data_IF_384202176865
#
_entry.id   IF_384202176865
#
_cell.length_a   1.000
_cell.length_b   1.000
_cell.length_c   1.000
_cell.angle_alpha   90.00
_cell.angle_beta   90.00
_cell.angle_gamma   90.00
#
_symmetry.space_group_name_H-M   'P 1'
#
loop_
_entity.id
_entity.type
_entity.pdbx_description
1 polymer ?
2 non-polymer ?
3 non-polymer ?
4 water ?
#
# COMPACT_ATOMS: atom_id res chain seq x y z
N UNK A 6 -2.61 9.21 42.14
CA UNK A 6 -2.16 9.29 40.68
C UNK A 6 -1.77 10.71 40.20
N UNK A 7 -0.72 11.23 40.83
CA UNK A 7 -0.06 12.48 40.43
C UNK A 7 0.57 12.37 39.00
N UNK A 8 0.35 13.39 38.15
CA UNK A 8 0.83 13.36 36.76
C UNK A 8 2.31 12.96 36.61
N UNK A 9 3.15 13.47 37.48
CA UNK A 9 4.59 13.20 37.37
C UNK A 9 5.02 11.77 37.71
N UNK A 10 4.05 10.95 38.11
CA UNK A 10 4.40 9.57 38.39
C UNK A 10 4.18 8.66 37.16
N UNK A 11 3.53 9.18 36.09
CA UNK A 11 3.36 8.44 34.84
C UNK A 11 4.70 8.09 34.17
N UNK A 12 4.84 6.86 33.69
CA UNK A 12 6.08 6.42 33.04
C UNK A 12 5.84 6.62 31.54
N UNK A 13 6.93 6.78 30.81
CA UNK A 13 6.89 6.98 29.41
C UNK A 13 6.21 5.79 28.72
N UNK A 14 6.56 4.55 29.10
CA UNK A 14 5.97 3.36 28.48
C UNK A 14 4.47 3.29 28.71
N UNK A 15 4.01 3.69 29.91
CA UNK A 15 2.57 3.72 30.16
C UNK A 15 1.87 4.79 29.34
N UNK A 16 2.53 5.94 29.19
CA UNK A 16 1.98 6.95 28.29
C UNK A 16 1.88 6.39 26.86
N UNK A 17 2.96 5.81 26.31
CA UNK A 17 2.94 5.27 24.96
C UNK A 17 1.97 4.13 24.78
N UNK A 18 1.87 3.20 25.73
CA UNK A 18 0.87 2.08 25.65
C UNK A 18 -0.57 2.63 25.58
N UNK A 19 -0.83 3.64 26.41
CA UNK A 19 -2.17 4.27 26.42
C UNK A 19 -2.45 4.99 25.13
N UNK A 20 -1.44 5.68 24.60
CA UNK A 20 -1.62 6.48 23.38
C UNK A 20 -1.80 5.58 22.18
N UNK A 21 -1.12 4.45 22.17
CA UNK A 21 -1.24 3.56 21.02
C UNK A 21 -2.66 2.93 20.91
N UNK A 22 -3.26 2.65 22.06
CA UNK A 22 -4.61 2.12 22.15
C UNK A 22 -5.63 3.20 21.72
N UNK A 23 -5.41 4.44 22.19
CA UNK A 23 -6.22 5.59 21.74
C UNK A 23 -6.14 5.68 20.21
N UNK A 24 -4.92 5.77 19.67
CA UNK A 24 -4.73 5.88 18.21
C UNK A 24 -5.37 4.66 17.44
N UNK A 25 -5.22 3.43 17.94
CA UNK A 25 -5.84 2.25 17.29
C UNK A 25 -7.35 2.40 17.28
N UNK A 26 -7.89 2.95 18.35
CA UNK A 26 -9.35 2.95 18.49
C UNK A 26 -10.00 4.17 17.83
N UNK A 27 -9.34 5.32 17.89
CA UNK A 27 -9.99 6.59 17.55
C UNK A 27 -9.35 7.18 16.33
N UNK A 28 -8.14 6.73 16.04
CA UNK A 28 -7.38 7.29 14.91
C UNK A 28 -6.51 8.39 15.51
N UNK A 29 -5.56 8.86 14.70
CA UNK A 29 -4.72 9.99 15.08
C UNK A 29 -5.42 11.33 15.32
N UNK A 30 -6.20 11.76 14.35
CA UNK A 30 -7.01 13.04 14.41
C UNK A 30 -7.85 13.24 15.68
N UNK A 31 -8.68 12.25 16.02
CA UNK A 31 -9.61 12.35 17.17
C UNK A 31 -8.95 12.14 18.53
N UNK A 32 -7.75 11.56 18.54
CA UNK A 32 -7.05 11.36 19.79
C UNK A 32 -6.56 12.69 20.30
N UNK A 33 -6.76 12.93 21.59
CA UNK A 33 -6.28 14.16 22.20
C UNK A 33 -5.39 13.80 23.37
N UNK A 34 -4.66 14.79 23.84
CA UNK A 34 -3.82 14.65 25.07
C UNK A 34 -4.65 14.30 26.29
N UNK A 35 -5.81 14.92 26.39
CA UNK A 35 -6.71 14.59 27.50
C UNK A 35 -7.13 13.11 27.43
N UNK A 36 -7.43 12.60 26.24
CA UNK A 36 -7.85 11.23 26.12
C UNK A 36 -6.69 10.24 26.49
N UNK A 37 -5.48 10.53 25.98
CA UNK A 37 -4.30 9.71 26.27
C UNK A 37 -4.04 9.73 27.75
N UNK A 38 -4.08 10.93 28.35
CA UNK A 38 -3.84 11.06 29.79
C UNK A 38 -4.83 10.25 30.59
N UNK A 39 -6.12 10.48 30.34
CA UNK A 39 -7.18 9.69 31.00
C UNK A 39 -6.99 8.19 30.82
N UNK A 40 -6.64 7.76 29.63
CA UNK A 40 -6.49 6.34 29.34
C UNK A 40 -5.36 5.69 30.22
N UNK A 41 -4.28 6.44 30.43
CA UNK A 41 -3.13 5.92 31.22
C UNK A 41 -3.43 5.98 32.73
N UNK A 42 -4.50 6.68 33.11
CA UNK A 42 -4.83 6.73 34.52
C UNK A 42 -4.46 8.06 35.15
N UNK A 43 -4.25 9.10 34.32
CA UNK A 43 -3.81 10.38 34.82
C UNK A 43 -4.62 11.45 34.15
N UNK A 44 -3.98 12.58 33.78
CA UNK A 44 -4.65 13.69 33.02
C UNK A 44 -3.59 14.14 32.03
N UNK A 45 -3.88 15.19 31.26
CA UNK A 45 -2.98 15.54 30.16
C UNK A 45 -1.56 15.91 30.68
N UNK A 46 -1.47 16.48 31.88
CA UNK A 46 -0.15 16.85 32.43
C UNK A 46 0.85 15.67 32.52
N UNK A 47 0.31 14.46 32.54
CA UNK A 47 1.15 13.25 32.58
C UNK A 47 1.73 13.02 31.20
N UNK A 48 1.06 13.49 30.17
CA UNK A 48 1.59 13.33 28.82
C UNK A 48 2.70 14.39 28.58
N UNK A 49 2.38 15.65 28.90
CA UNK A 49 3.35 16.76 28.89
C UNK A 49 4.67 16.43 29.68
N UNK A 50 4.58 15.59 30.70
CA UNK A 50 5.76 15.25 31.51
C UNK A 50 6.78 14.55 30.66
N UNK A 51 6.31 13.96 29.56
CA UNK A 51 7.16 13.22 28.64
C UNK A 51 7.28 13.74 27.20
N UNK A 52 6.24 14.40 26.66
CA UNK A 52 6.14 14.77 25.26
C UNK A 52 5.57 16.14 25.11
N UNK A 53 6.11 16.97 24.21
CA UNK A 53 5.60 18.35 24.03
C UNK A 53 4.21 18.33 23.50
N UNK A 54 3.92 17.31 22.68
CA UNK A 54 2.71 17.38 21.93
C UNK A 54 2.37 16.02 21.37
N UNK A 55 1.23 15.95 20.71
CA UNK A 55 0.71 14.69 20.19
C UNK A 55 1.63 14.10 19.08
N UNK A 56 2.18 14.93 18.20
CA UNK A 56 3.06 14.37 17.20
C UNK A 56 4.37 13.74 17.75
N UNK A 57 4.89 14.24 18.91
CA UNK A 57 6.03 13.61 19.50
C UNK A 57 5.59 12.28 20.03
N UNK A 58 4.33 12.20 20.52
CA UNK A 58 3.82 10.92 21.06
C UNK A 58 3.78 9.89 19.92
N UNK A 59 3.24 10.34 18.77
CA UNK A 59 3.15 9.43 17.62
C UNK A 59 4.50 8.96 17.17
N UNK A 60 5.47 9.90 17.08
CA UNK A 60 6.81 9.57 16.64
C UNK A 60 7.41 8.48 17.52
N UNK A 61 7.12 8.55 18.81
CA UNK A 61 7.76 7.67 19.80
C UNK A 61 7.10 6.28 19.68
N UNK A 62 5.78 6.23 19.48
CA UNK A 62 5.10 4.94 19.23
C UNK A 62 5.66 4.28 17.99
N UNK A 63 5.95 5.09 16.96
CA UNK A 63 6.47 4.52 15.74
C UNK A 63 7.91 4.04 15.95
N UNK A 64 8.74 4.86 16.55
CA UNK A 64 10.12 4.56 16.69
C UNK A 64 10.27 3.20 17.39
N UNK A 65 9.39 2.93 18.36
CA UNK A 65 9.50 1.79 19.29
C UNK A 65 9.31 0.47 18.51
N UNK A 66 8.56 0.54 17.41
CA UNK A 66 8.49 -0.67 16.57
C UNK A 66 9.38 -0.62 15.32
N UNK A 67 9.56 0.51 14.70
CA UNK A 67 10.45 0.66 13.57
C UNK A 67 11.94 0.46 13.88
N UNK A 68 12.43 0.99 14.99
CA UNK A 68 13.83 0.80 15.41
C UNK A 68 14.27 -0.67 15.41
N UNK A 69 13.60 -1.54 16.20
CA UNK A 69 13.96 -2.97 16.23
C UNK A 69 13.99 -3.64 14.87
N UNK A 70 13.09 -3.22 13.98
CA UNK A 70 12.88 -3.90 12.72
C UNK A 70 13.96 -3.49 11.75
N UNK A 71 14.40 -2.25 11.88
CA UNK A 71 15.51 -1.72 11.06
C UNK A 71 16.83 -2.37 11.46
N UNK A 72 16.98 -2.57 12.76
CA UNK A 72 18.08 -3.34 13.31
C UNK A 72 18.14 -4.75 12.68
N UNK A 73 17.05 -5.50 12.69
CA UNK A 73 17.05 -6.81 12.01
C UNK A 73 17.49 -6.69 10.56
N UNK A 74 16.96 -5.71 9.81
CA UNK A 74 17.29 -5.62 8.42
C UNK A 74 18.74 -5.28 8.20
N UNK A 75 19.27 -4.43 9.05
CA UNK A 75 20.66 -4.07 8.98
C UNK A 75 21.57 -5.30 9.13
N UNK A 76 21.25 -6.22 10.05
CA UNK A 76 22.07 -7.43 10.19
C UNK A 76 22.20 -8.31 8.91
N UNK A 77 21.21 -8.27 8.04
CA UNK A 77 21.23 -9.12 6.83
C UNK A 77 22.38 -8.83 5.87
N UNK A 78 22.94 -7.64 5.95
CA UNK A 78 24.07 -7.33 5.07
C UNK A 78 25.47 -7.62 5.73
N UNK A 79 25.52 -8.30 6.87
CA UNK A 79 26.82 -8.49 7.58
C UNK A 79 27.84 -9.34 6.76
N UNK A 80 29.11 -8.95 6.82
CA UNK A 80 30.16 -9.70 6.10
C UNK A 80 30.57 -10.89 6.96
N UNK A 81 29.86 -11.08 8.07
CA UNK A 81 30.13 -12.25 8.89
C UNK A 81 29.34 -13.45 8.53
N UNK A 82 28.38 -13.26 7.63
CA UNK A 82 27.64 -14.39 7.16
C UNK A 82 27.62 -14.33 5.64
N UNK A 83 27.29 -15.43 4.99
CA UNK A 83 27.42 -15.54 3.53
C UNK A 83 26.12 -15.95 2.87
N UNK A 84 25.02 -15.74 3.60
CA UNK A 84 23.67 -15.98 3.10
C UNK A 84 22.74 -14.73 3.22
N UNK A 85 23.09 -13.56 2.59
CA UNK A 85 22.28 -12.32 2.76
C UNK A 85 20.84 -12.44 2.24
N UNK A 86 20.65 -13.17 1.16
CA UNK A 86 19.34 -13.40 0.62
C UNK A 86 18.52 -14.23 1.60
N UNK A 87 19.06 -15.37 2.06
CA UNK A 87 18.35 -16.17 3.08
C UNK A 87 18.04 -15.32 4.32
N UNK A 88 18.97 -14.47 4.73
CA UNK A 88 18.80 -13.70 5.96
C UNK A 88 17.70 -12.66 5.83
N UNK A 89 17.67 -12.00 4.67
CA UNK A 89 16.59 -11.07 4.33
C UNK A 89 15.25 -11.77 4.37
N UNK A 90 15.20 -12.97 3.80
CA UNK A 90 13.99 -13.79 3.86
C UNK A 90 13.60 -14.10 5.30
N UNK A 91 14.59 -14.44 6.13
CA UNK A 91 14.31 -14.76 7.56
C UNK A 91 13.69 -13.59 8.28
N UNK A 92 14.24 -12.40 8.06
CA UNK A 92 13.75 -11.22 8.72
C UNK A 92 12.29 -10.91 8.27
N UNK A 93 12.07 -10.82 6.95
CA UNK A 93 10.80 -10.43 6.38
C UNK A 93 9.71 -11.45 6.73
N UNK A 94 10.03 -12.74 6.61
CA UNK A 94 8.98 -13.75 6.75
C UNK A 94 8.50 -13.82 8.23
N UNK A 95 9.47 -13.80 9.15
CA UNK A 95 9.14 -13.72 10.56
C UNK A 95 8.45 -12.42 10.93
N UNK A 96 8.80 -11.33 10.25
CA UNK A 96 8.01 -10.09 10.46
C UNK A 96 6.57 -10.24 10.02
N UNK A 97 6.34 -10.79 8.82
CA UNK A 97 4.98 -11.08 8.34
C UNK A 97 4.17 -11.92 9.36
N UNK A 98 4.76 -13.05 9.77
CA UNK A 98 4.16 -13.89 10.82
C UNK A 98 3.84 -13.06 12.07
N UNK A 99 4.82 -12.28 12.56
CA UNK A 99 4.55 -11.45 13.72
C UNK A 99 3.39 -10.46 13.55
N UNK A 100 3.37 -9.79 12.40
CA UNK A 100 2.32 -8.82 12.11
C UNK A 100 0.99 -9.54 12.05
N UNK A 101 0.98 -10.76 11.54
CA UNK A 101 -0.27 -11.52 11.44
C UNK A 101 -0.76 -12.03 12.82
N UNK A 102 0.17 -12.32 13.74
CA UNK A 102 -0.23 -12.91 15.02
C UNK A 102 -0.33 -11.88 16.17
N UNK A 103 0.24 -10.72 16.01
CA UNK A 103 0.28 -9.76 17.09
C UNK A 103 -0.57 -8.54 16.72
N UNK A 104 -1.82 -8.52 17.18
CA UNK A 104 -2.78 -7.48 16.76
C UNK A 104 -2.22 -6.07 17.10
N UNK A 105 -1.55 -5.96 18.23
CA UNK A 105 -1.05 -4.69 18.69
C UNK A 105 -0.02 -4.14 17.74
N UNK A 106 0.98 -4.94 17.43
CA UNK A 106 1.93 -4.61 16.34
C UNK A 106 1.27 -4.33 15.01
N UNK A 107 0.32 -5.16 14.67
CA UNK A 107 -0.34 -4.95 13.40
C UNK A 107 -1.07 -3.60 13.41
N UNK A 108 -1.74 -3.27 14.48
CA UNK A 108 -2.42 -1.99 14.50
C UNK A 108 -1.50 -0.75 14.55
N UNK A 109 -0.30 -0.88 15.10
CA UNK A 109 0.60 0.22 14.91
C UNK A 109 1.09 0.36 13.49
N UNK A 110 1.43 -0.77 12.88
CA UNK A 110 1.83 -0.76 11.50
C UNK A 110 0.66 -0.14 10.66
N UNK A 111 -0.59 -0.44 11.01
CA UNK A 111 -1.75 0.10 10.26
C UNK A 111 -1.97 1.61 10.52
N UNK A 112 -1.62 2.12 11.70
CA UNK A 112 -1.62 3.54 11.91
C UNK A 112 -0.72 4.23 10.88
N UNK A 113 0.49 3.70 10.65
CA UNK A 113 1.40 4.33 9.70
C UNK A 113 0.89 4.14 8.27
N UNK A 114 0.37 2.95 7.96
CA UNK A 114 -0.09 2.71 6.59
C UNK A 114 -1.16 3.69 6.22
N UNK A 115 -2.14 3.89 7.11
CA UNK A 115 -3.28 4.80 6.90
C UNK A 115 -2.89 6.23 6.57
N UNK A 116 -1.89 6.76 7.29
CA UNK A 116 -1.30 8.07 6.99
C UNK A 116 -2.31 9.23 7.17
N UNK A 117 -1.90 10.46 6.80
CA UNK A 117 -2.71 11.68 7.02
C UNK A 117 -3.99 11.64 6.18
N UNK A 118 -5.13 11.92 6.83
CA UNK A 118 -6.45 11.74 6.22
C UNK A 118 -6.76 12.82 5.22
N UNK A 119 -5.84 13.77 5.06
CA UNK A 119 -6.00 14.95 4.17
C UNK A 119 -4.68 15.64 3.84
N UNK A 120 -4.62 16.28 2.67
CA UNK A 120 -3.51 17.14 2.25
C UNK A 120 -3.12 18.26 3.25
N UNK A 121 -4.03 18.63 4.17
CA UNK A 121 -3.77 19.62 5.26
C UNK A 121 -2.52 19.41 6.13
N UNK A 122 -2.34 18.17 6.54
CA UNK A 122 -1.24 17.79 7.40
C UNK A 122 -0.40 16.74 6.67
N UNK A 123 0.92 16.79 6.89
CA UNK A 123 1.87 15.82 6.33
C UNK A 123 2.63 15.11 7.45
N UNK A 124 2.08 15.11 8.66
CA UNK A 124 2.82 14.58 9.84
C UNK A 124 3.17 13.08 9.76
N UNK A 125 2.21 12.22 9.43
CA UNK A 125 2.51 10.79 9.24
C UNK A 125 3.30 10.54 7.92
N UNK A 126 3.07 11.39 6.92
CA UNK A 126 3.72 11.18 5.59
C UNK A 126 5.23 11.30 5.62
N UNK A 127 5.73 12.31 6.32
CA UNK A 127 7.14 12.51 6.58
C UNK A 127 7.75 11.36 7.35
N UNK A 128 7.01 10.79 8.31
CA UNK A 128 7.56 9.64 9.11
C UNK A 128 7.65 8.43 8.22
N UNK A 129 6.60 8.24 7.45
CA UNK A 129 6.60 7.18 6.42
C UNK A 129 7.76 7.36 5.42
N UNK A 130 7.94 8.54 4.87
CA UNK A 130 9.07 8.77 3.95
C UNK A 130 10.37 8.33 4.61
N UNK A 131 10.64 8.84 5.78
CA UNK A 131 11.85 8.53 6.49
C UNK A 131 11.97 7.02 6.78
N UNK A 132 10.89 6.38 7.21
CA UNK A 132 10.90 4.94 7.35
C UNK A 132 11.16 4.12 6.06
N UNK A 133 10.43 4.44 4.98
CA UNK A 133 10.68 3.83 3.65
C UNK A 133 12.14 3.92 3.19
N UNK A 134 12.73 5.10 3.35
CA UNK A 134 14.15 5.32 2.99
C UNK A 134 15.10 4.44 3.82
N UNK A 135 14.84 4.33 5.12
CA UNK A 135 15.61 3.46 6.03
C UNK A 135 15.59 1.98 5.60
N UNK A 136 14.40 1.51 5.24
CA UNK A 136 14.15 0.13 4.87
C UNK A 136 14.82 -0.16 3.51
N UNK A 137 14.65 0.75 2.58
CA UNK A 137 15.25 0.60 1.26
C UNK A 137 16.78 0.53 1.36
N UNK A 138 17.37 1.43 2.16
CA UNK A 138 18.83 1.49 2.28
C UNK A 138 19.30 0.10 2.72
N UNK A 139 18.68 -0.42 3.77
CA UNK A 139 19.07 -1.70 4.31
C UNK A 139 18.88 -2.90 3.39
N UNK A 140 17.74 -2.95 2.70
CA UNK A 140 17.51 -4.01 1.74
C UNK A 140 18.55 -3.91 0.59
N UNK A 141 18.83 -2.70 0.14
CA UNK A 141 19.79 -2.56 -0.93
C UNK A 141 21.19 -3.06 -0.52
N UNK A 142 21.58 -2.80 0.74
CA UNK A 142 22.88 -3.28 1.23
C UNK A 142 22.99 -4.82 1.29
N UNK A 143 21.95 -5.50 1.77
CA UNK A 143 21.89 -6.98 1.74
C UNK A 143 22.04 -7.50 0.31
N UNK A 144 21.31 -6.87 -0.59
CA UNK A 144 21.34 -7.24 -2.02
C UNK A 144 22.67 -6.94 -2.68
N UNK A 145 23.35 -5.89 -2.28
CA UNK A 145 24.68 -5.62 -2.78
C UNK A 145 25.68 -6.69 -2.28
N UNK A 146 25.58 -7.08 -1.01
CA UNK A 146 26.37 -8.24 -0.56
C UNK A 146 26.05 -9.55 -1.31
N UNK A 147 24.79 -9.75 -1.72
CA UNK A 147 24.42 -10.97 -2.44
C UNK A 147 25.11 -11.04 -3.83
N UNK A 148 25.18 -9.88 -4.48
CA UNK A 148 25.80 -9.73 -5.82
C UNK A 148 27.30 -10.12 -5.79
N UNK A 149 28.02 -9.59 -4.80
CA UNK A 149 29.44 -9.92 -4.57
C UNK A 149 29.70 -11.41 -4.38
N UNK A 150 28.73 -12.10 -3.77
CA UNK A 150 28.84 -13.49 -3.55
C UNK A 150 28.28 -14.26 -4.75
N UNK A 151 27.93 -13.56 -5.84
CA UNK A 151 27.59 -14.25 -7.05
C UNK A 151 26.18 -14.85 -7.00
N UNK A 152 25.37 -14.34 -6.07
CA UNK A 152 24.01 -14.86 -5.83
C UNK A 152 22.86 -14.13 -6.61
N UNK A 153 23.18 -13.09 -7.37
CA UNK A 153 22.23 -12.37 -8.13
C UNK A 153 22.37 -12.80 -9.59
N UNK A 154 21.32 -12.59 -10.35
CA UNK A 154 21.31 -12.90 -11.74
C UNK A 154 22.24 -11.90 -12.42
N UNK A 155 22.77 -12.25 -13.60
CA UNK A 155 23.65 -11.33 -14.33
C UNK A 155 22.94 -10.00 -14.59
N UNK A 156 23.59 -8.90 -14.25
CA UNK A 156 23.02 -7.60 -14.59
C UNK A 156 22.05 -7.05 -13.54
N UNK A 157 21.79 -7.79 -12.45
CA UNK A 157 20.76 -7.36 -11.49
C UNK A 157 21.27 -6.17 -10.72
N UNK A 158 20.46 -5.11 -10.70
CA UNK A 158 20.79 -3.92 -9.96
C UNK A 158 20.19 -4.03 -8.56
N UNK A 159 21.01 -4.05 -7.52
CA UNK A 159 20.48 -4.19 -6.16
C UNK A 159 19.54 -3.05 -5.70
N UNK A 160 19.77 -1.82 -6.19
CA UNK A 160 18.91 -0.69 -5.86
C UNK A 160 17.48 -0.85 -6.47
N UNK A 161 17.44 -1.30 -7.71
CA UNK A 161 16.14 -1.58 -8.37
C UNK A 161 15.46 -2.75 -7.67
N UNK A 162 16.20 -3.81 -7.48
CA UNK A 162 15.70 -4.94 -6.72
C UNK A 162 15.06 -4.56 -5.35
N UNK A 163 15.75 -3.72 -4.57
CA UNK A 163 15.22 -3.25 -3.29
C UNK A 163 13.92 -2.46 -3.54
N UNK A 164 13.91 -1.60 -4.54
CA UNK A 164 12.71 -0.80 -4.82
C UNK A 164 11.49 -1.74 -5.19
N UNK A 165 11.72 -2.81 -5.97
CA UNK A 165 10.62 -3.72 -6.37
C UNK A 165 10.08 -4.52 -5.17
N UNK A 166 11.02 -4.95 -4.34
CA UNK A 166 10.67 -5.66 -3.11
C UNK A 166 9.84 -4.77 -2.20
N UNK A 167 10.23 -3.53 -1.97
CA UNK A 167 9.41 -2.66 -1.14
C UNK A 167 8.03 -2.46 -1.80
N UNK A 168 7.97 -2.26 -3.13
CA UNK A 168 6.69 -2.10 -3.77
C UNK A 168 5.79 -3.32 -3.56
N UNK A 169 6.25 -4.52 -3.84
CA UNK A 169 5.29 -5.62 -3.85
C UNK A 169 4.95 -5.94 -2.36
N UNK A 170 5.91 -5.81 -1.42
CA UNK A 170 5.58 -5.98 0.01
C UNK A 170 4.60 -4.90 0.54
N UNK A 171 4.90 -3.63 0.26
CA UNK A 171 3.99 -2.57 0.63
C UNK A 171 2.59 -2.89 0.12
N UNK A 172 2.44 -3.35 -1.14
CA UNK A 172 1.14 -3.65 -1.67
C UNK A 172 0.39 -4.74 -0.90
N UNK A 173 1.14 -5.76 -0.46
CA UNK A 173 0.55 -6.85 0.32
C UNK A 173 0.07 -6.26 1.62
N UNK A 174 0.89 -5.44 2.26
CA UNK A 174 0.49 -4.81 3.59
C UNK A 174 -0.81 -3.97 3.42
N UNK A 175 -0.92 -3.21 2.33
CA UNK A 175 -2.11 -2.39 2.13
C UNK A 175 -3.34 -3.24 1.82
N UNK A 176 -3.14 -4.22 0.95
CA UNK A 176 -4.20 -5.16 0.61
C UNK A 176 -4.78 -5.90 1.82
N UNK A 177 -3.92 -6.45 2.66
CA UNK A 177 -4.28 -7.18 3.90
C UNK A 177 -4.98 -6.30 4.92
N UNK A 178 -4.57 -5.03 5.01
CA UNK A 178 -5.25 -4.06 5.82
C UNK A 178 -6.70 -3.82 5.30
N UNK A 179 -6.87 -3.62 3.97
CA UNK A 179 -8.19 -3.41 3.38
C UNK A 179 -9.10 -4.67 3.48
N UNK A 180 -8.57 -5.85 3.12
CA UNK A 180 -9.42 -7.04 2.92
C UNK A 180 -8.64 -8.26 3.33
N UNK A 181 -8.50 -8.44 4.64
CA UNK A 181 -7.81 -9.64 5.10
C UNK A 181 -8.44 -10.96 4.56
N UNK A 182 -9.68 -10.98 4.13
CA UNK A 182 -10.24 -12.24 3.62
C UNK A 182 -9.60 -12.60 2.28
N UNK A 183 -9.17 -11.56 1.54
CA UNK A 183 -8.66 -11.71 0.19
C UNK A 183 -7.16 -11.68 0.08
N UNK A 184 -6.49 -10.97 0.98
CA UNK A 184 -5.03 -10.82 0.95
C UNK A 184 -4.44 -11.17 2.31
N UNK A 185 -3.60 -12.22 2.41
CA UNK A 185 -3.21 -12.82 3.68
C UNK A 185 -1.79 -12.42 3.96
N UNK A 186 -1.59 -11.69 5.04
CA UNK A 186 -0.28 -11.08 5.27
C UNK A 186 0.89 -12.13 5.22
N UNK A 187 0.78 -13.23 5.95
CA UNK A 187 1.79 -14.30 5.87
C UNK A 187 1.92 -14.91 4.49
N UNK A 188 0.81 -15.40 3.96
CA UNK A 188 0.85 -16.23 2.78
C UNK A 188 1.28 -15.37 1.56
N UNK A 189 0.68 -14.18 1.44
CA UNK A 189 0.96 -13.32 0.29
C UNK A 189 2.25 -12.49 0.48
N UNK A 190 2.59 -12.15 1.72
CA UNK A 190 3.89 -11.47 1.94
C UNK A 190 4.96 -12.44 1.46
N UNK A 191 4.85 -13.71 1.87
CA UNK A 191 5.86 -14.69 1.48
C UNK A 191 5.86 -14.92 -0.06
N UNK A 192 4.68 -15.02 -0.67
CA UNK A 192 4.65 -15.15 -2.14
C UNK A 192 5.21 -13.89 -2.81
N UNK A 193 4.89 -12.69 -2.35
CA UNK A 193 5.46 -11.47 -3.01
C UNK A 193 7.00 -11.37 -2.86
N UNK A 194 7.47 -11.68 -1.66
CA UNK A 194 8.90 -11.66 -1.36
C UNK A 194 9.65 -12.67 -2.23
N UNK A 195 9.17 -13.91 -2.29
CA UNK A 195 9.82 -14.96 -3.11
C UNK A 195 9.78 -14.68 -4.62
N UNK A 196 8.64 -14.20 -5.08
CA UNK A 196 8.42 -13.87 -6.49
C UNK A 196 9.40 -12.74 -6.85
N UNK A 197 9.45 -11.72 -6.05
CA UNK A 197 10.35 -10.59 -6.32
C UNK A 197 11.83 -10.96 -6.24
N UNK A 198 12.22 -11.70 -5.22
CA UNK A 198 13.60 -12.17 -5.13
C UNK A 198 13.91 -13.07 -6.32
N UNK A 199 12.98 -13.88 -6.81
CA UNK A 199 13.38 -14.80 -7.89
C UNK A 199 13.65 -14.07 -9.25
N UNK A 200 13.21 -12.80 -9.34
CA UNK A 200 13.43 -11.94 -10.52
C UNK A 200 14.91 -11.45 -10.57
N UNK A 201 15.53 -11.39 -9.41
CA UNK A 201 16.86 -10.74 -9.22
C UNK A 201 17.94 -11.68 -8.68
N UNK A 202 17.49 -12.79 -8.08
CA UNK A 202 18.34 -13.82 -7.43
C UNK A 202 18.44 -15.09 -8.31
N UNK A 203 19.68 -15.61 -8.44
CA UNK A 203 20.03 -16.87 -9.14
C UNK A 203 19.14 -18.03 -8.67
N UNK A 204 18.74 -18.91 -9.59
CA UNK A 204 18.06 -20.15 -9.12
C UNK A 204 18.97 -21.01 -8.31
N UNK A 205 18.38 -21.74 -7.38
CA UNK A 205 19.13 -22.58 -6.49
C UNK A 205 19.65 -21.88 -5.25
N UNK A 206 19.56 -20.54 -5.16
CA UNK A 206 20.14 -19.85 -3.94
C UNK A 206 19.29 -20.06 -2.66
N UNK A 207 17.96 -20.07 -2.80
CA UNK A 207 17.08 -20.44 -1.69
C UNK A 207 15.89 -21.21 -2.29
N UNK A 208 15.15 -21.94 -1.43
CA UNK A 208 13.99 -22.75 -1.86
C UNK A 208 12.73 -21.92 -1.60
N UNK A 209 11.99 -21.49 -2.67
CA UNK A 209 10.81 -20.67 -2.43
C UNK A 209 9.78 -21.40 -1.56
N UNK A 210 9.07 -20.65 -0.74
CA UNK A 210 8.00 -21.23 0.02
C UNK A 210 8.40 -21.80 1.34
N UNK A 211 9.70 -21.82 1.64
CA UNK A 211 10.17 -22.39 2.90
C UNK A 211 10.15 -21.35 4.04
N UNK A 212 9.87 -21.86 5.22
CA UNK A 212 9.95 -21.07 6.43
C UNK A 212 11.38 -21.08 6.98
N UNK A 213 12.10 -19.95 6.88
CA UNK A 213 13.43 -19.91 7.47
C UNK A 213 13.49 -19.98 9.00
N UNK A 214 14.66 -20.39 9.50
CA UNK A 214 14.92 -20.32 10.94
C UNK A 214 15.00 -18.82 11.28
N UNK A 215 14.48 -18.41 12.46
CA UNK A 215 14.67 -17.03 12.89
C UNK A 215 16.19 -16.65 12.81
N UNK A 216 16.47 -15.43 12.35
CA UNK A 216 17.85 -14.92 12.31
C UNK A 216 18.47 -15.04 13.67
N UNK A 217 19.72 -15.60 13.77
CA UNK A 217 20.26 -15.86 15.14
C UNK A 217 20.51 -14.60 15.99
N UNK A 218 20.49 -14.72 17.32
CA UNK A 218 21.09 -13.71 18.28
C UNK A 218 20.10 -13.09 19.28
N UNK B 10 -27.45 15.28 -12.84
CA UNK B 10 -26.59 15.00 -14.04
C UNK B 10 -25.40 15.97 -14.20
N UNK B 11 -25.68 17.28 -14.33
CA UNK B 11 -24.61 18.29 -14.46
C UNK B 11 -24.40 19.14 -13.18
N UNK B 12 -25.49 19.34 -12.43
CA UNK B 12 -25.41 19.85 -11.07
C UNK B 12 -24.71 18.79 -10.25
N UNK B 13 -25.12 17.52 -10.47
CA UNK B 13 -24.45 16.34 -9.88
C UNK B 13 -22.95 16.47 -10.09
N UNK B 14 -22.54 16.62 -11.36
CA UNK B 14 -21.13 16.74 -11.71
C UNK B 14 -20.41 17.90 -11.01
N UNK B 15 -21.06 19.08 -10.96
CA UNK B 15 -20.57 20.23 -10.18
C UNK B 15 -20.38 20.01 -8.68
N UNK B 16 -21.33 19.36 -8.01
CA UNK B 16 -21.17 19.01 -6.59
C UNK B 16 -19.95 18.12 -6.43
N UNK B 17 -19.90 17.05 -7.24
CA UNK B 17 -18.81 16.12 -7.17
C UNK B 17 -17.43 16.75 -7.34
N UNK B 18 -17.31 17.69 -8.27
CA UNK B 18 -16.05 18.37 -8.51
C UNK B 18 -15.61 19.14 -7.26
N UNK B 19 -16.55 19.91 -6.70
CA UNK B 19 -16.29 20.75 -5.54
C UNK B 19 -15.94 19.86 -4.36
N UNK B 20 -16.73 18.80 -4.16
CA UNK B 20 -16.47 17.81 -3.14
C UNK B 20 -15.09 17.20 -3.30
N UNK B 21 -14.61 17.09 -4.54
CA UNK B 21 -13.23 16.60 -4.73
C UNK B 21 -12.23 17.57 -4.12
N UNK B 22 -12.43 18.86 -4.37
CA UNK B 22 -11.50 19.88 -3.89
C UNK B 22 -11.46 19.90 -2.35
N UNK B 23 -12.64 19.83 -1.73
CA UNK B 23 -12.77 19.76 -0.27
C UNK B 23 -12.22 18.47 0.30
N UNK B 24 -12.62 17.33 -0.26
CA UNK B 24 -12.20 16.07 0.33
C UNK B 24 -10.67 15.97 0.36
N UNK B 25 -10.00 16.41 -0.72
CA UNK B 25 -8.53 16.31 -0.79
C UNK B 25 -7.82 17.24 0.20
N UNK B 26 -8.22 18.51 0.25
CA UNK B 26 -7.57 19.43 1.20
C UNK B 26 -7.92 19.11 2.66
N UNK B 27 -9.21 18.87 2.92
CA UNK B 27 -9.75 18.78 4.29
C UNK B 27 -9.94 17.37 4.87
N UNK B 28 -10.14 16.39 3.99
CA UNK B 28 -10.28 15.00 4.43
C UNK B 28 -11.75 14.62 4.55
N UNK B 29 -11.99 13.32 4.75
CA UNK B 29 -13.35 12.77 4.83
C UNK B 29 -14.11 13.26 6.08
N UNK B 30 -13.42 13.25 7.22
CA UNK B 30 -14.03 13.65 8.49
C UNK B 30 -14.55 15.09 8.49
N UNK B 31 -13.63 16.04 8.16
CA UNK B 31 -13.93 17.47 8.37
C UNK B 31 -14.77 18.14 7.27
N UNK B 32 -15.01 17.44 6.17
CA UNK B 32 -15.84 17.96 5.09
C UNK B 32 -17.32 17.68 5.36
N UNK B 33 -18.16 18.71 5.27
CA UNK B 33 -19.62 18.52 5.26
C UNK B 33 -20.27 19.02 3.97
N UNK B 34 -21.51 18.57 3.78
CA UNK B 34 -22.36 18.95 2.66
C UNK B 34 -22.51 20.47 2.44
N UNK B 35 -22.54 21.25 3.53
CA UNK B 35 -22.65 22.73 3.44
C UNK B 35 -21.40 23.41 2.86
N UNK B 36 -20.21 22.96 3.27
CA UNK B 36 -18.93 23.41 2.70
C UNK B 36 -18.86 23.11 1.18
N UNK B 37 -19.22 21.88 0.82
CA UNK B 37 -19.25 21.45 -0.58
C UNK B 37 -20.19 22.37 -1.41
N UNK B 38 -21.38 22.64 -0.89
CA UNK B 38 -22.35 23.48 -1.57
C UNK B 38 -21.78 24.84 -1.97
N UNK B 39 -21.25 25.54 -0.97
CA UNK B 39 -20.64 26.87 -1.15
C UNK B 39 -19.58 26.89 -2.28
N UNK B 40 -18.55 26.07 -2.15
CA UNK B 40 -17.52 26.04 -3.18
C UNK B 40 -18.14 25.77 -4.56
N UNK B 41 -19.13 24.88 -4.60
CA UNK B 41 -19.88 24.52 -5.83
C UNK B 41 -20.73 25.68 -6.32
N UNK B 42 -21.04 26.58 -5.39
CA UNK B 42 -21.87 27.74 -5.68
C UNK B 42 -23.36 27.46 -5.65
N UNK B 43 -23.81 26.32 -5.09
CA UNK B 43 -25.26 26.03 -5.07
C UNK B 43 -25.87 26.14 -3.66
N UNK B 44 -27.22 26.07 -3.61
CA UNK B 44 -28.05 26.01 -2.39
C UNK B 44 -27.97 24.65 -1.66
N UNK B 45 -28.21 24.64 -0.34
CA UNK B 45 -28.29 23.36 0.39
C UNK B 45 -29.37 22.42 -0.20
N UNK B 46 -30.55 22.97 -0.52
CA UNK B 46 -31.64 22.19 -1.12
C UNK B 46 -31.19 21.42 -2.37
N UNK B 47 -30.66 22.19 -3.34
CA UNK B 47 -30.00 21.69 -4.57
C UNK B 47 -29.05 20.53 -4.34
N UNK B 48 -28.21 20.62 -3.29
CA UNK B 48 -27.23 19.61 -2.97
C UNK B 48 -27.88 18.31 -2.45
N UNK B 49 -28.86 18.46 -1.55
CA UNK B 49 -29.52 17.31 -0.90
C UNK B 49 -30.37 16.48 -1.85
N UNK B 50 -30.94 17.15 -2.84
CA UNK B 50 -31.59 16.50 -4.00
C UNK B 50 -30.78 15.33 -4.57
N UNK B 51 -29.47 15.49 -4.59
CA UNK B 51 -28.56 14.51 -5.16
C UNK B 51 -27.98 13.61 -4.07
N UNK B 52 -27.54 14.19 -2.96
CA UNK B 52 -26.84 13.42 -1.98
C UNK B 52 -27.27 13.92 -0.63
N UNK B 53 -27.85 13.00 0.14
CA UNK B 53 -28.38 13.30 1.47
C UNK B 53 -27.30 13.27 2.54
N UNK B 54 -26.07 12.92 2.17
CA UNK B 54 -24.98 12.72 3.13
C UNK B 54 -23.62 12.65 2.43
N UNK B 55 -22.56 12.83 3.21
CA UNK B 55 -21.18 12.76 2.74
C UNK B 55 -20.83 11.41 2.08
N UNK B 56 -21.26 10.30 2.65
CA UNK B 56 -20.89 9.01 2.07
C UNK B 56 -21.52 8.78 0.70
N UNK B 57 -22.76 9.20 0.53
CA UNK B 57 -23.39 9.14 -0.78
C UNK B 57 -22.53 9.89 -1.78
N UNK B 58 -22.02 11.04 -1.33
CA UNK B 58 -21.16 11.89 -2.17
C UNK B 58 -19.81 11.20 -2.50
N UNK B 59 -19.11 10.71 -1.46
CA UNK B 59 -17.88 9.95 -1.72
C UNK B 59 -18.10 8.78 -2.68
N UNK B 60 -19.21 8.04 -2.50
CA UNK B 60 -19.52 6.85 -3.32
C UNK B 60 -19.60 7.21 -4.80
N UNK B 61 -20.15 8.40 -5.08
CA UNK B 61 -20.32 8.89 -6.46
C UNK B 61 -19.02 9.48 -7.04
N UNK B 62 -18.17 10.01 -6.16
CA UNK B 62 -16.83 10.38 -6.54
C UNK B 62 -16.03 9.12 -6.91
N UNK B 63 -15.90 8.17 -5.98
CA UNK B 63 -15.17 6.97 -6.32
C UNK B 63 -15.73 6.37 -7.59
N UNK B 64 -17.05 6.18 -7.64
CA UNK B 64 -17.75 5.65 -8.82
C UNK B 64 -17.26 6.29 -10.13
N UNK B 65 -17.08 7.60 -10.13
CA UNK B 65 -16.84 8.28 -11.39
C UNK B 65 -15.59 7.74 -12.05
N UNK B 66 -14.57 7.54 -11.24
CA UNK B 66 -13.24 7.06 -11.63
C UNK B 66 -13.18 5.52 -11.70
N UNK B 67 -13.58 4.89 -10.61
CA UNK B 67 -13.45 3.45 -10.44
C UNK B 67 -14.27 2.69 -11.47
N UNK B 68 -15.44 3.22 -11.80
CA UNK B 68 -16.27 2.53 -12.75
C UNK B 68 -15.59 2.34 -14.14
N UNK B 69 -15.14 3.44 -14.78
CA UNK B 69 -14.68 3.21 -16.14
C UNK B 69 -13.34 2.45 -16.19
N UNK B 70 -12.60 2.50 -15.08
CA UNK B 70 -11.40 1.68 -14.92
C UNK B 70 -11.71 0.19 -14.92
N UNK B 71 -12.87 -0.18 -14.35
CA UNK B 71 -13.25 -1.56 -14.19
C UNK B 71 -13.75 -2.08 -15.49
N UNK B 72 -14.38 -1.17 -16.26
CA UNK B 72 -14.77 -1.41 -17.62
C UNK B 72 -13.57 -1.64 -18.54
N UNK B 73 -12.49 -0.88 -18.39
CA UNK B 73 -11.23 -1.16 -19.12
C UNK B 73 -10.66 -2.57 -18.70
N UNK B 74 -10.60 -2.84 -17.40
CA UNK B 74 -10.12 -4.14 -16.92
C UNK B 74 -10.92 -5.30 -17.44
N UNK B 75 -12.22 -5.17 -17.35
CA UNK B 75 -13.21 -6.11 -17.86
C UNK B 75 -13.04 -6.47 -19.31
N UNK B 76 -12.84 -5.48 -20.15
CA UNK B 76 -12.50 -5.70 -21.56
C UNK B 76 -11.26 -6.55 -21.85
N UNK B 77 -10.24 -6.54 -20.97
CA UNK B 77 -9.04 -7.32 -21.25
C UNK B 77 -9.30 -8.84 -21.24
N UNK B 78 -10.40 -9.31 -20.66
CA UNK B 78 -10.73 -10.73 -20.73
C UNK B 78 -11.82 -11.06 -21.81
N UNK B 79 -12.11 -10.14 -22.72
CA UNK B 79 -13.07 -10.42 -23.78
C UNK B 79 -12.68 -11.68 -24.58
N UNK B 80 -13.70 -12.50 -24.82
CA UNK B 80 -13.51 -13.75 -25.57
C UNK B 80 -13.38 -13.37 -27.00
N UNK B 81 -13.31 -12.08 -27.29
CA UNK B 81 -13.20 -11.60 -28.72
C UNK B 81 -11.79 -11.21 -29.23
N UNK B 82 -10.81 -11.21 -28.33
CA UNK B 82 -9.42 -10.84 -28.70
C UNK B 82 -8.54 -11.92 -28.02
N UNK B 83 -7.37 -12.20 -28.58
CA UNK B 83 -6.60 -13.35 -28.14
C UNK B 83 -5.28 -12.94 -27.44
N UNK B 84 -5.22 -11.69 -26.96
CA UNK B 84 -4.00 -11.14 -26.28
C UNK B 84 -4.30 -10.58 -24.89
N UNK B 85 -4.92 -11.39 -23.96
CA UNK B 85 -5.36 -10.87 -22.66
C UNK B 85 -4.26 -10.32 -21.77
N UNK B 86 -3.07 -10.90 -21.87
CA UNK B 86 -1.94 -10.41 -21.04
C UNK B 86 -1.51 -9.05 -21.58
N UNK B 87 -1.20 -9.04 -22.86
CA UNK B 87 -0.88 -7.76 -23.52
C UNK B 87 -1.92 -6.68 -23.19
N UNK B 88 -3.20 -7.01 -23.29
CA UNK B 88 -4.26 -6.01 -23.03
C UNK B 88 -4.30 -5.53 -21.57
N UNK B 89 -4.25 -6.49 -20.63
CA UNK B 89 -4.23 -6.15 -19.20
C UNK B 89 -2.99 -5.25 -18.84
N UNK B 90 -1.83 -5.66 -19.31
CA UNK B 90 -0.63 -4.89 -19.17
C UNK B 90 -0.82 -3.47 -19.74
N UNK B 91 -1.42 -3.39 -20.94
CA UNK B 91 -1.68 -2.07 -21.56
C UNK B 91 -2.60 -1.22 -20.71
N UNK B 92 -3.70 -1.76 -20.22
CA UNK B 92 -4.55 -0.99 -19.35
C UNK B 92 -3.79 -0.44 -18.10
N UNK B 93 -2.99 -1.25 -17.40
CA UNK B 93 -2.34 -0.75 -16.20
C UNK B 93 -1.27 0.31 -16.54
N UNK B 94 -0.46 0.05 -17.56
CA UNK B 94 0.58 1.02 -17.98
C UNK B 94 -0.09 2.34 -18.34
N UNK B 95 -1.12 2.29 -19.20
CA UNK B 95 -1.82 3.53 -19.52
C UNK B 95 -2.43 4.24 -18.35
N UNK B 96 -2.98 3.49 -17.40
CA UNK B 96 -3.52 4.08 -16.20
C UNK B 96 -2.43 4.79 -15.40
N UNK B 97 -1.31 4.12 -15.20
CA UNK B 97 -0.16 4.70 -14.50
C UNK B 97 0.23 6.03 -15.21
N UNK B 98 0.37 5.98 -16.50
CA UNK B 98 0.74 7.16 -17.25
C UNK B 98 -0.27 8.27 -17.01
N UNK B 99 -1.56 7.96 -17.12
CA UNK B 99 -2.55 9.01 -16.98
C UNK B 99 -2.53 9.69 -15.59
N UNK B 100 -2.38 8.84 -14.57
CA UNK B 100 -2.28 9.36 -13.18
C UNK B 100 -1.09 10.30 -13.02
N UNK B 101 0.04 9.96 -13.60
CA UNK B 101 1.24 10.74 -13.48
C UNK B 101 1.15 12.06 -14.15
N UNK B 102 0.30 12.18 -15.18
CA UNK B 102 0.28 13.37 -16.04
C UNK B 102 -0.96 14.26 -15.77
N UNK B 103 -1.89 13.79 -14.91
CA UNK B 103 -3.16 14.47 -14.61
C UNK B 103 -3.34 14.66 -13.11
N UNK B 104 -2.94 15.82 -12.57
CA UNK B 104 -2.97 16.04 -11.11
C UNK B 104 -4.43 15.94 -10.59
N UNK B 105 -5.41 16.40 -11.38
CA UNK B 105 -6.85 16.23 -11.04
C UNK B 105 -7.11 14.74 -10.71
N UNK B 106 -6.93 13.87 -11.71
CA UNK B 106 -7.21 12.43 -11.49
C UNK B 106 -6.37 11.82 -10.40
N UNK B 107 -5.12 12.26 -10.28
CA UNK B 107 -4.25 11.71 -9.24
C UNK B 107 -4.72 12.10 -7.83
N UNK B 108 -5.33 13.28 -7.65
CA UNK B 108 -5.85 13.64 -6.31
C UNK B 108 -7.10 12.82 -5.95
N UNK B 109 -7.97 12.63 -6.94
CA UNK B 109 -9.15 11.79 -6.77
C UNK B 109 -8.70 10.38 -6.39
N UNK B 110 -7.64 9.90 -7.02
CA UNK B 110 -7.14 8.58 -6.69
C UNK B 110 -6.57 8.49 -5.29
N UNK B 111 -5.90 9.53 -4.82
CA UNK B 111 -5.36 9.47 -3.40
C UNK B 111 -6.51 9.51 -2.34
N UNK B 112 -7.52 10.37 -2.57
CA UNK B 112 -8.79 10.32 -1.83
C UNK B 112 -9.30 8.87 -1.77
N UNK B 113 -9.30 8.19 -2.93
CA UNK B 113 -9.75 6.80 -3.07
C UNK B 113 -8.84 5.81 -2.35
N UNK B 114 -7.53 6.09 -2.32
CA UNK B 114 -6.58 5.18 -1.64
C UNK B 114 -6.37 5.40 -0.15
N UNK B 115 -6.66 6.61 0.35
CA UNK B 115 -6.40 6.94 1.77
C UNK B 115 -7.26 6.07 2.67
N UNK B 116 -6.77 5.73 3.84
CA UNK B 116 -7.54 4.90 4.74
C UNK B 116 -8.45 5.71 5.63
N UNK B 117 -9.46 5.06 6.20
CA UNK B 117 -10.21 5.67 7.30
C UNK B 117 -9.23 5.89 8.46
N UNK B 118 -9.50 6.87 9.31
CA UNK B 118 -8.62 7.16 10.43
C UNK B 118 -8.64 6.02 11.47
N UNK B 119 -9.83 5.51 11.80
CA UNK B 119 -9.99 4.46 12.84
C UNK B 119 -10.50 3.12 12.31
N UNK B 120 -10.60 2.14 13.21
CA UNK B 120 -11.25 0.88 12.91
C UNK B 120 -12.77 1.03 13.09
N UNK B 121 -13.19 2.22 13.51
CA UNK B 121 -14.61 2.50 13.77
C UNK B 121 -15.34 3.03 12.55
N UNK B 122 -14.72 3.97 11.82
CA UNK B 122 -15.26 4.41 10.53
C UNK B 122 -14.82 3.45 9.44
N UNK B 123 -15.71 3.26 8.48
CA UNK B 123 -15.62 2.15 7.57
C UNK B 123 -16.10 2.49 6.16
N UNK B 124 -17.21 3.23 6.05
CA UNK B 124 -18.01 3.29 4.80
C UNK B 124 -17.17 3.56 3.54
N UNK B 125 -16.07 4.31 3.72
CA UNK B 125 -15.01 4.43 2.73
C UNK B 125 -14.10 3.17 2.65
N UNK B 126 -13.83 2.49 3.76
CA UNK B 126 -13.14 1.20 3.63
C UNK B 126 -14.09 0.23 2.94
N UNK B 127 -15.41 0.41 3.08
CA UNK B 127 -16.35 -0.52 2.42
C UNK B 127 -16.33 -0.45 0.89
N UNK B 128 -16.14 0.75 0.36
CA UNK B 128 -15.96 0.89 -1.08
C UNK B 128 -14.56 0.50 -1.50
N UNK B 129 -13.58 0.59 -0.61
CA UNK B 129 -12.27 0.11 -0.96
C UNK B 129 -12.32 -1.38 -1.12
N UNK B 130 -12.96 -2.04 -0.14
CA UNK B 130 -13.11 -3.50 -0.16
C UNK B 130 -13.81 -3.95 -1.43
N UNK B 131 -14.87 -3.23 -1.82
CA UNK B 131 -15.68 -3.60 -2.96
C UNK B 131 -14.88 -3.30 -4.21
N UNK B 132 -14.16 -2.19 -4.18
CA UNK B 132 -13.31 -1.81 -5.27
C UNK B 132 -12.14 -2.72 -5.44
N UNK B 133 -11.51 -3.10 -4.32
CA UNK B 133 -10.38 -4.09 -4.29
C UNK B 133 -10.88 -5.43 -4.88
N UNK B 134 -12.05 -5.89 -4.46
CA UNK B 134 -12.62 -7.17 -4.95
C UNK B 134 -12.97 -7.15 -6.45
N UNK B 135 -13.51 -6.03 -6.92
CA UNK B 135 -13.85 -5.88 -8.36
C UNK B 135 -12.61 -5.94 -9.25
N UNK B 136 -11.54 -5.25 -8.86
CA UNK B 136 -10.34 -5.18 -9.63
C UNK B 136 -9.66 -6.57 -9.68
N UNK B 137 -9.66 -7.25 -8.53
CA UNK B 137 -9.01 -8.57 -8.48
C UNK B 137 -9.71 -9.60 -9.33
N UNK B 138 -11.05 -9.60 -9.28
CA UNK B 138 -11.89 -10.51 -10.06
C UNK B 138 -11.60 -10.25 -11.56
N UNK B 139 -11.55 -8.99 -11.98
CA UNK B 139 -11.32 -8.72 -13.40
C UNK B 139 -9.93 -9.06 -13.88
N UNK B 140 -8.93 -8.78 -13.04
CA UNK B 140 -7.55 -9.27 -13.30
C UNK B 140 -7.55 -10.80 -13.44
N UNK B 141 -8.23 -11.49 -12.54
CA UNK B 141 -8.21 -12.97 -12.57
C UNK B 141 -8.88 -13.51 -13.85
N UNK B 142 -9.92 -12.86 -14.32
CA UNK B 142 -10.61 -13.26 -15.55
C UNK B 142 -9.72 -13.10 -16.77
N UNK B 143 -8.98 -12.02 -16.83
CA UNK B 143 -8.06 -11.85 -17.95
C UNK B 143 -6.93 -12.89 -17.88
N UNK B 144 -6.42 -13.17 -16.66
CA UNK B 144 -5.32 -14.13 -16.54
C UNK B 144 -5.83 -15.63 -16.75
N UNK B 145 -7.08 -15.90 -16.42
CA UNK B 145 -7.61 -17.22 -16.70
C UNK B 145 -7.80 -17.41 -18.23
N UNK B 146 -8.26 -16.36 -18.92
CA UNK B 146 -8.28 -16.41 -20.37
C UNK B 146 -6.84 -16.62 -20.93
N UNK B 147 -5.84 -15.85 -20.45
CA UNK B 147 -4.42 -16.14 -20.80
C UNK B 147 -4.05 -17.61 -20.59
N UNK B 148 -4.43 -18.15 -19.44
CA UNK B 148 -4.14 -19.54 -19.14
C UNK B 148 -4.77 -20.47 -20.24
N UNK B 149 -6.03 -20.24 -20.55
CA UNK B 149 -6.79 -21.03 -21.59
C UNK B 149 -6.07 -21.01 -22.94
N UNK B 150 -5.46 -19.86 -23.24
CA UNK B 150 -4.77 -19.63 -24.51
C UNK B 150 -3.33 -20.11 -24.55
N UNK B 151 -2.91 -20.72 -23.47
CA UNK B 151 -1.53 -21.21 -23.38
C UNK B 151 -0.50 -20.13 -23.15
N UNK B 152 -0.89 -19.00 -22.55
CA UNK B 152 0.05 -17.86 -22.32
C UNK B 152 0.70 -17.78 -20.91
N UNK B 153 0.21 -18.55 -19.97
CA UNK B 153 0.81 -18.60 -18.66
C UNK B 153 1.83 -19.73 -18.58
N UNK B 154 2.83 -19.54 -17.72
CA UNK B 154 3.74 -20.60 -17.42
C UNK B 154 3.06 -21.85 -16.84
N UNK B 155 3.71 -22.99 -17.08
CA UNK B 155 3.25 -24.30 -16.61
C UNK B 155 2.98 -24.18 -15.12
N UNK B 156 1.76 -24.51 -14.70
CA UNK B 156 1.36 -24.59 -13.29
C UNK B 156 0.97 -23.25 -12.69
N UNK B 157 1.09 -22.14 -13.44
CA UNK B 157 0.69 -20.81 -12.91
C UNK B 157 -0.80 -20.84 -12.60
N UNK B 158 -1.20 -20.36 -11.42
CA UNK B 158 -2.60 -20.36 -11.00
C UNK B 158 -3.07 -18.92 -11.23
N UNK B 159 -4.07 -18.72 -12.11
CA UNK B 159 -4.50 -17.34 -12.40
C UNK B 159 -4.98 -16.56 -11.20
N UNK B 160 -5.61 -17.23 -10.22
CA UNK B 160 -6.03 -16.54 -8.98
C UNK B 160 -4.78 -15.94 -8.25
N UNK B 161 -3.69 -16.69 -8.20
CA UNK B 161 -2.50 -16.28 -7.47
C UNK B 161 -1.74 -15.17 -8.25
N UNK B 162 -1.68 -15.34 -9.58
CA UNK B 162 -1.08 -14.32 -10.42
C UNK B 162 -1.84 -12.98 -10.25
N UNK B 163 -3.16 -13.05 -10.19
CA UNK B 163 -3.95 -11.81 -10.05
C UNK B 163 -3.68 -11.13 -8.64
N UNK B 164 -3.60 -11.92 -7.55
CA UNK B 164 -3.22 -11.34 -6.24
C UNK B 164 -1.88 -10.64 -6.27
N UNK B 165 -0.88 -11.26 -6.87
CA UNK B 165 0.47 -10.66 -6.92
C UNK B 165 0.45 -9.38 -7.80
N UNK B 166 -0.37 -9.41 -8.87
CA UNK B 166 -0.51 -8.23 -9.80
C UNK B 166 -1.14 -7.10 -9.00
N UNK B 167 -2.20 -7.44 -8.29
CA UNK B 167 -2.93 -6.49 -7.50
C UNK B 167 -2.05 -5.86 -6.43
N UNK B 168 -1.27 -6.67 -5.72
CA UNK B 168 -0.36 -6.14 -4.66
C UNK B 168 0.69 -5.23 -5.31
N UNK B 169 1.17 -5.66 -6.49
CA UNK B 169 2.17 -4.91 -7.24
C UNK B 169 1.66 -3.49 -7.59
N UNK B 170 0.47 -3.40 -8.16
CA UNK B 170 -0.18 -2.10 -8.52
C UNK B 170 -0.39 -1.21 -7.25
N UNK B 171 -0.83 -1.85 -6.15
CA UNK B 171 -1.17 -1.18 -4.97
C UNK B 171 0.11 -0.65 -4.30
N UNK B 172 1.17 -1.44 -4.30
CA UNK B 172 2.46 -0.99 -3.76
C UNK B 172 3.06 0.13 -4.59
N UNK B 173 2.96 0.07 -5.92
CA UNK B 173 3.42 1.23 -6.73
C UNK B 173 2.60 2.52 -6.45
N UNK B 174 1.27 2.43 -6.43
CA UNK B 174 0.44 3.61 -6.13
C UNK B 174 0.75 4.21 -4.76
N UNK B 175 0.77 3.36 -3.74
CA UNK B 175 1.05 3.82 -2.40
C UNK B 175 2.47 4.35 -2.33
N UNK B 176 3.42 3.68 -2.98
CA UNK B 176 4.82 4.08 -2.90
C UNK B 176 5.01 5.50 -3.40
N UNK B 177 4.32 5.78 -4.51
CA UNK B 177 4.38 7.07 -5.18
C UNK B 177 3.63 8.23 -4.43
N UNK B 178 2.64 7.89 -3.62
CA UNK B 178 1.88 8.88 -2.87
C UNK B 178 2.68 9.37 -1.70
N UNK B 179 3.52 8.51 -1.12
CA UNK B 179 4.40 8.87 0.00
C UNK B 179 5.66 9.59 -0.49
N UNK B 180 6.25 9.08 -1.56
CA UNK B 180 7.56 9.51 -2.00
C UNK B 180 7.62 9.65 -3.50
N UNK B 181 6.95 10.67 -4.05
CA UNK B 181 6.91 10.68 -5.53
C UNK B 181 8.30 10.55 -6.16
N UNK B 182 9.27 11.29 -5.63
CA UNK B 182 10.66 11.23 -6.10
C UNK B 182 11.39 9.86 -5.93
N UNK B 183 10.91 8.98 -5.05
CA UNK B 183 11.50 7.64 -4.95
C UNK B 183 10.72 6.56 -5.72
N UNK B 184 9.45 6.80 -6.01
CA UNK B 184 8.69 5.73 -6.69
C UNK B 184 8.05 6.42 -7.86
N UNK B 185 8.56 6.16 -9.05
CA UNK B 185 8.06 6.92 -10.21
C UNK B 185 6.94 6.10 -10.84
N UNK B 186 5.71 6.66 -10.93
CA UNK B 186 4.54 5.89 -11.48
C UNK B 186 4.81 5.26 -12.79
N UNK B 187 5.25 6.06 -13.77
CA UNK B 187 5.53 5.58 -15.08
C UNK B 187 6.70 4.60 -15.13
N UNK B 188 7.83 4.94 -14.52
CA UNK B 188 9.03 4.14 -14.80
C UNK B 188 9.07 2.92 -13.86
N UNK B 189 8.91 3.14 -12.54
CA UNK B 189 8.87 2.01 -11.61
C UNK B 189 7.56 1.25 -11.75
N UNK B 190 6.46 1.91 -12.10
CA UNK B 190 5.21 1.17 -12.30
C UNK B 190 5.37 0.12 -13.44
N UNK B 191 5.98 0.55 -14.52
CA UNK B 191 6.23 -0.39 -15.63
C UNK B 191 7.23 -1.48 -15.24
N UNK B 192 8.28 -1.12 -14.50
CA UNK B 192 9.24 -2.18 -14.09
C UNK B 192 8.56 -3.20 -13.20
N UNK B 193 7.79 -2.73 -12.25
CA UNK B 193 7.14 -3.66 -11.30
C UNK B 193 6.09 -4.53 -12.00
N UNK B 194 5.28 -3.91 -12.86
CA UNK B 194 4.29 -4.70 -13.65
C UNK B 194 4.97 -5.78 -14.45
N UNK B 195 6.02 -5.41 -15.18
CA UNK B 195 6.69 -6.38 -16.03
C UNK B 195 7.35 -7.53 -15.26
N UNK B 196 7.96 -7.17 -14.10
CA UNK B 196 8.49 -8.18 -13.19
C UNK B 196 7.39 -9.20 -12.78
N UNK B 197 6.28 -8.70 -12.25
CA UNK B 197 5.25 -9.60 -11.71
C UNK B 197 4.57 -10.43 -12.86
N UNK B 198 4.38 -9.79 -13.99
CA UNK B 198 3.85 -10.54 -15.17
C UNK B 198 4.83 -11.60 -15.63
N UNK B 199 6.12 -11.30 -15.74
CA UNK B 199 7.08 -12.32 -16.11
C UNK B 199 7.17 -13.51 -15.14
N UNK B 200 6.84 -13.31 -13.87
CA UNK B 200 6.76 -14.46 -12.97
C UNK B 200 5.68 -15.50 -13.37
N UNK B 201 4.62 -15.08 -14.07
CA UNK B 201 3.47 -15.99 -14.33
C UNK B 201 3.17 -16.22 -15.85
N UNK B 202 3.74 -15.38 -16.72
CA UNK B 202 3.48 -15.38 -18.17
C UNK B 202 4.74 -15.85 -18.94
N UNK B 203 4.50 -16.66 -19.97
CA UNK B 203 5.57 -17.16 -20.82
C UNK B 203 6.25 -16.02 -21.55
N UNK B 204 7.53 -16.23 -21.83
CA UNK B 204 8.32 -15.26 -22.56
C UNK B 204 7.78 -15.13 -23.95
N UNK B 205 7.92 -13.92 -24.48
CA UNK B 205 7.42 -13.64 -25.86
C UNK B 205 5.93 -13.32 -25.96
N UNK B 206 5.17 -13.42 -24.87
CA UNK B 206 3.77 -13.04 -24.87
C UNK B 206 3.51 -11.55 -25.04
N UNK B 207 4.16 -10.72 -24.25
CA UNK B 207 4.18 -9.26 -24.48
C UNK B 207 5.66 -8.77 -24.59
N UNK B 208 5.81 -7.51 -24.99
CA UNK B 208 7.11 -6.89 -25.09
C UNK B 208 7.32 -6.01 -23.83
N UNK B 209 8.27 -6.38 -22.94
CA UNK B 209 8.49 -5.63 -21.72
C UNK B 209 9.19 -4.33 -22.02
N UNK B 210 9.10 -3.40 -21.08
CA UNK B 210 9.85 -2.16 -21.18
C UNK B 210 9.26 -1.15 -22.13
N UNK B 211 8.20 -1.50 -22.90
CA UNK B 211 7.65 -0.47 -23.76
C UNK B 211 6.20 -0.21 -23.44
N UNK B 212 5.76 1.00 -23.79
CA UNK B 212 4.41 1.44 -23.61
C UNK B 212 3.69 0.90 -24.83
N UNK B 213 2.72 0.02 -24.66
CA UNK B 213 1.93 -0.50 -25.77
C UNK B 213 0.98 0.52 -26.40
N UNK B 214 0.50 0.21 -27.59
CA UNK B 214 -0.47 1.05 -28.28
C UNK B 214 -1.79 1.13 -27.50
N UNK B 215 -2.59 2.19 -27.76
CA UNK B 215 -3.94 2.27 -27.18
C UNK B 215 -4.81 1.10 -27.57
N UNK B 216 -5.46 0.44 -26.59
CA UNK B 216 -6.49 -0.57 -26.92
C UNK B 216 -7.64 0.11 -27.67
N UNK B 217 -8.28 -0.62 -28.62
CA UNK B 217 -9.49 -0.24 -29.38
C UNK B 217 -10.61 0.46 -28.58
N UNK B 218 -11.76 0.73 -29.23
CA UNK B 218 -13.01 1.10 -28.54
C UNK B 218 -12.94 2.37 -27.67
#
# INVERSE_FOLDING_TARGET
MARKTKEDTQATREGILDAAEACFHEHGVARTTLEMIGARAGYTRGAVYWHFKNKSEVLAAIVERVHLPFMQELERTSTDQRDTPVHDLRAVMIHSFIELSEDERLRKTMEIMLRSDASANTRVLTEMQQAGFRDALDRMERALRRARDLGQLREGADPKIAARMLHATVLGVLHGAMVEPELMDLKRDGMLALDMTLAAYVKDGVFVPGTVPEPLPEA
MARKTKEDTQATREGILDAAEACFHEHGVARTTLEMIGARAGYTRGAVYWHFKNKSEVLAAIVERVHLPFMQELERTSTDQRDTPVHDLRAVMIHSFIELSEDERLRKTMEIMLRSDASANTRVLTEMQQAGFRDALDRMERALRRARDLGQLREGADPKIAARMLHATVLGVLHGAMVEPELMDLKRDGMLALDMTLAAYVKDGVFVPGTVPEPLPEA
#
